data_IF_099619357987
#
_entry.id   IF_099619357987
#
_cell.length_a   1.000
_cell.length_b   1.000
_cell.length_c   1.000
_cell.angle_alpha   90.00
_cell.angle_beta   90.00
_cell.angle_gamma   90.00
#
_symmetry.space_group_name_H-M   'P 1'
#
loop_
_entity.id
_entity.type
_entity.pdbx_description
1 polymer ?
#
# COMPACT_ATOMS: atom_id res chain seq x y z
N UNK A 1 -19.31 -1.54 -22.62
CA UNK A 1 -18.42 -2.87 -22.03
C UNK A 1 -19.46 -3.38 -21.50
N UNK A 2 -19.16 -4.75 -21.56
CA UNK A 2 -19.74 -5.42 -20.63
C UNK A 2 -19.06 -6.44 -19.95
N UNK A 3 -19.62 -6.28 -18.43
CA UNK A 3 -18.89 -6.67 -17.45
C UNK A 3 -18.96 -8.18 -17.00
N UNK A 4 -18.51 -9.25 -17.07
CA UNK A 4 -19.06 -10.58 -16.13
C UNK A 4 -20.06 -10.77 -15.32
N UNK A 5 -20.89 -11.11 -15.23
CA UNK A 5 -22.22 -11.17 -14.31
C UNK A 5 -21.84 -11.78 -12.50
N UNK A 6 -20.15 -12.41 -13.18
CA UNK A 6 -19.73 -13.17 -11.36
C UNK A 6 -18.68 -12.01 -11.20
N UNK A 7 -18.34 -11.18 -11.71
CA UNK A 7 -17.30 -10.52 -11.33
C UNK A 7 -17.70 -9.25 -10.16
N UNK A 8 -16.69 -8.85 -9.29
CA UNK A 8 -16.70 -7.82 -8.54
C UNK A 8 -16.56 -6.47 -8.61
N UNK A 9 -15.35 -6.43 -9.92
CA UNK A 9 -14.80 -5.36 -10.72
C UNK A 9 -15.99 -4.65 -11.71
N UNK A 10 -15.87 -3.57 -11.91
CA UNK A 10 -16.62 -3.23 -12.62
C UNK A 10 -15.92 -2.79 -13.96
N UNK A 11 -17.04 -1.59 -14.38
CA UNK A 11 -16.70 -1.24 -16.02
C UNK A 11 -15.17 -0.19 -15.89
N UNK A 12 -15.13 0.44 -14.62
CA UNK A 12 -14.08 1.31 -14.87
C UNK A 12 -12.81 0.84 -14.98
N UNK A 13 -13.03 -0.35 -13.83
CA UNK A 13 -11.64 -0.99 -14.04
C UNK A 13 -11.62 -1.96 -15.28
N UNK A 14 -12.24 -2.79 -15.80
CA UNK A 14 -12.12 -3.03 -16.99
C UNK A 14 -11.72 -2.19 -18.56
N UNK A 15 -12.22 -1.24 -18.32
CA UNK A 15 -11.61 -0.08 -19.33
C UNK A 15 -10.04 0.35 -19.02
N UNK A 16 -9.97 0.13 -18.14
CA UNK A 16 -8.32 0.64 -17.51
C UNK A 16 -7.39 -0.50 -17.83
N UNK A 17 -8.10 -1.58 -17.57
CA UNK A 17 -7.22 -3.17 -18.12
C UNK A 17 -7.04 -2.98 -19.64
N UNK A 18 -8.13 -2.63 -20.02
CA UNK A 18 -7.90 -2.67 -21.73
C UNK A 18 -7.26 -1.63 -22.40
N UNK A 19 -7.33 -0.49 -21.23
CA UNK A 19 -6.68 1.39 -21.94
C UNK A 19 -4.94 0.75 -21.38
N UNK A 20 -4.41 0.13 -20.73
CA UNK A 20 -3.08 0.25 -20.04
C UNK A 20 -2.85 -1.70 -19.69
N UNK A 21 -2.74 -2.08 -20.84
CA UNK A 21 -1.98 -3.26 -20.55
C UNK A 21 -0.29 -3.66 -20.81
N UNK A 22 0.10 -2.85 -19.99
CA UNK A 22 1.81 -2.32 -20.05
C UNK A 22 2.27 -3.79 -19.65
N UNK A 23 2.65 -4.50 -18.55
CA UNK A 23 3.45 -4.84 -17.58
C UNK A 23 2.61 -6.40 -17.47
N UNK A 24 1.30 -6.62 -17.82
CA UNK A 24 0.79 -7.66 -17.51
C UNK A 24 0.62 -8.60 -15.74
N UNK A 25 1.99 -7.46 -14.96
CA UNK A 25 1.78 -7.53 -13.37
C UNK A 25 0.71 -6.98 -12.56
N UNK A 26 -0.02 -7.52 -11.72
CA UNK A 26 -0.88 -7.00 -10.92
C UNK A 26 -0.59 -6.12 -9.99
N UNK A 27 -1.15 -5.79 -9.10
CA UNK A 27 -1.38 -4.79 -8.04
C UNK A 27 -0.39 -5.63 -6.91
N UNK A 28 0.28 -4.60 -6.14
CA UNK A 28 1.34 -5.68 -4.76
C UNK A 28 0.56 -5.97 -3.78
N UNK A 29 0.02 -7.13 -3.76
CA UNK A 29 -1.06 -7.46 -2.48
C UNK A 29 -1.36 -6.47 -1.38
N UNK A 30 -0.01 -6.22 -1.08
CA UNK A 30 0.28 -5.60 0.68
C UNK A 30 -0.52 -3.90 0.35
N UNK A 31 0.29 -3.44 -0.84
CA UNK A 31 -0.83 -2.22 -1.61
C UNK A 31 -2.20 -2.60 -1.05
N UNK A 32 -2.51 -3.33 -1.77
CA UNK A 32 -4.41 -3.70 -2.13
C UNK A 32 -5.09 -3.59 -0.41
N UNK A 33 -4.00 -4.27 0.13
CA UNK A 33 -4.66 -4.67 1.61
C UNK A 33 -4.57 -3.35 2.77
N UNK A 34 -3.46 -2.39 2.19
CA UNK A 34 -3.86 -0.71 2.81
C UNK A 34 -4.37 -0.34 1.89
N UNK A 35 -4.57 -0.26 0.94
CA UNK A 35 -6.14 0.93 0.13
C UNK A 35 -7.03 0.26 0.56
N UNK A 36 -7.25 -0.98 1.16
CA UNK A 36 -9.09 -1.62 1.66
C UNK A 36 -9.08 -0.98 2.83
N UNK A 37 -7.87 -0.86 4.23
CA UNK A 37 -7.71 -0.61 5.68
C UNK A 37 -8.08 0.98 5.49
N UNK A 38 -7.68 1.88 4.71
CA UNK A 38 -7.84 3.56 4.08
C UNK A 38 -9.25 2.96 3.67
N UNK A 39 -10.46 2.61 2.51
CA UNK A 39 -11.49 2.23 2.95
C UNK A 39 -12.24 2.19 3.87
N UNK A 40 -11.84 1.24 4.47
CA UNK A 40 -12.39 0.79 5.49
C UNK A 40 -12.54 1.68 7.13
N UNK A 41 -11.51 2.92 7.23
CA UNK A 41 -11.29 3.83 8.16
C UNK A 41 -12.31 4.87 7.66
N UNK A 42 -12.43 5.04 6.20
CA UNK A 42 -13.14 6.19 5.54
C UNK A 42 -14.55 5.86 5.78
N UNK A 43 -15.02 4.62 5.58
CA UNK A 43 -16.84 4.42 6.02
C UNK A 43 -16.94 4.81 7.63
N UNK A 44 -15.95 4.47 8.10
CA UNK A 44 -16.18 4.33 9.79
C UNK A 44 -16.35 5.52 10.04
N UNK A 45 -15.41 6.62 9.67
CA UNK A 45 -15.15 8.11 9.99
C UNK A 45 -16.50 8.69 9.45
N UNK A 46 -17.05 8.44 7.90
CA UNK A 46 -18.58 8.96 7.33
C UNK A 46 -19.19 8.37 8.50
N UNK A 47 -19.54 7.09 8.66
CA UNK A 47 -20.79 6.74 9.11
C UNK A 47 -20.87 7.51 10.66
N UNK A 48 -19.41 7.56 11.96
CA UNK A 48 -19.40 8.43 12.67
C UNK A 48 -19.62 10.10 12.46
N UNK A 49 -19.31 10.62 11.68
CA UNK A 49 -19.58 12.00 10.83
C UNK A 49 -21.37 12.40 10.49
N UNK A 50 -22.10 11.37 11.02
CA UNK A 50 -23.63 11.31 9.97
C UNK A 50 -23.71 11.39 8.75
N UNK A 51 -22.59 11.04 8.05
CA UNK A 51 -22.52 11.81 6.22
C UNK A 51 -22.49 10.13 5.40
N UNK A 52 -22.34 8.91 6.36
CA UNK A 52 -23.07 7.90 5.43
C UNK A 52 -24.41 6.98 6.16
N UNK A 53 -24.92 6.50 5.48
CA UNK A 53 -26.14 5.59 6.17
C UNK A 53 -25.49 4.82 7.00
N UNK A 54 -25.94 4.24 8.38
CA UNK A 54 -24.94 3.08 9.12
C UNK A 54 -24.85 1.49 8.38
N UNK A 55 -26.06 1.27 7.93
CA UNK A 55 -26.01 -0.07 7.05
C UNK A 55 -25.18 0.12 6.08
N UNK A 56 -24.98 1.21 5.63
CA UNK A 56 -24.06 1.04 3.84
C UNK A 56 -22.89 0.87 4.62
N UNK A 57 -22.43 1.72 5.45
CA UNK A 57 -20.78 1.87 6.15
C UNK A 57 -20.73 0.40 6.65
N UNK A 58 -21.50 -0.44 7.40
CA UNK A 58 -21.53 -1.60 8.26
C UNK A 58 -21.13 -2.99 6.57
N UNK A 59 -21.89 -2.47 5.63
CA UNK A 59 -21.34 -3.29 4.34
C UNK A 59 -20.21 -3.34 4.00
N UNK A 60 -19.77 -1.56 4.12
CA UNK A 60 -18.50 -1.40 3.04
C UNK A 60 -17.75 -1.85 4.39
N UNK A 61 -17.47 -1.87 5.89
CA UNK A 61 -16.21 -2.27 6.04
C UNK A 61 -15.89 -3.74 5.81
N UNK A 62 -17.39 -4.56 6.44
CA UNK A 62 -17.43 -6.12 6.23
C UNK A 62 -16.93 -6.26 4.52
N UNK A 63 -16.62 -5.76 3.55
CA UNK A 63 -16.40 -6.06 2.35
C UNK A 63 -15.02 -5.67 2.54
N UNK A 64 -14.72 -4.20 3.02
CA UNK A 64 -12.98 -3.97 3.25
C UNK A 64 -12.27 -4.95 3.94
N UNK A 65 -12.78 -5.86 5.23
CA UNK A 65 -12.41 -6.96 6.05
C UNK A 65 -12.17 -8.17 5.02
N UNK A 66 -13.25 -8.28 4.20
CA UNK A 66 -12.77 -9.77 3.02
C UNK A 66 -11.98 -9.55 1.97
N UNK A 67 -11.38 -7.75 1.96
CA UNK A 67 -10.57 -7.81 1.19
C UNK A 67 -8.63 -8.03 1.76
N UNK A 68 -9.32 -7.85 2.72
CA UNK A 68 -7.77 -7.18 3.88
C UNK A 68 -7.63 -8.85 3.63
N UNK A 69 -8.38 -9.75 3.88
CA UNK A 69 -8.27 -11.26 4.53
C UNK A 69 -7.92 -11.81 3.20
N UNK A 70 -7.45 -11.39 2.25
CA UNK A 70 -7.33 -12.00 0.63
C UNK A 70 -8.18 -12.28 0.29
N UNK A 71 -9.49 -11.83 0.05
CA UNK A 71 -10.56 -12.25 -0.80
C UNK A 71 -10.73 -11.55 -1.87
N UNK A 72 -10.94 -12.19 -2.82
CA UNK A 72 -11.03 -10.92 -4.18
C UNK A 72 -9.54 -10.70 -5.08
N UNK A 73 -8.79 -11.39 -4.99
CA UNK A 73 -7.46 -11.28 -5.51
C UNK A 73 -7.28 -11.18 -6.68
N UNK A 74 -8.16 -12.00 -7.15
CA UNK A 74 -8.46 -12.10 -8.74
C UNK A 74 -9.30 -10.71 -9.47
N UNK A 75 -10.19 -9.86 -8.94
CA UNK A 75 -10.71 -9.04 -9.10
C UNK A 75 -9.84 -7.46 -9.14
N UNK A 76 -9.04 -7.71 -8.93
CA UNK A 76 -8.12 -6.45 -8.80
C UNK A 76 -7.70 -6.45 -10.22
N UNK A 77 -7.63 -6.51 -11.54
CA UNK A 77 -7.77 -6.52 -12.89
C UNK A 77 -6.73 -5.54 -13.19
N UNK A 78 -6.25 -4.53 -12.84
CA UNK A 78 -5.61 -3.42 -13.44
C UNK A 78 -4.04 -3.47 -13.35
N UNK A 79 -3.47 -3.24 -14.17
CA UNK A 79 -1.90 -3.63 -14.52
C UNK A 79 -1.18 -2.44 -13.17
N UNK A 80 -0.01 -2.63 -12.52
CA UNK A 80 0.87 -1.90 -11.94
C UNK A 80 1.10 -0.98 -12.05
N UNK A 81 1.49 -0.65 -13.54
CA UNK A 81 1.63 0.57 -14.54
C UNK A 81 0.76 1.33 -14.80
N UNK A 82 -0.05 2.16 -14.70
CA UNK A 82 -1.54 2.35 -15.73
C UNK A 82 -1.08 4.06 -15.68
N UNK A 83 -2.50 4.37 -16.37
CA UNK A 83 -2.24 5.96 -16.43
C UNK A 83 -2.93 6.82 -15.23
N UNK A 84 -2.42 8.02 -15.36
CA UNK A 84 -3.09 8.57 -14.17
C UNK A 84 -2.08 8.60 -12.73
N UNK A 85 -2.64 8.93 -11.63
CA UNK A 85 -2.05 9.29 -10.53
C UNK A 85 -2.66 7.73 -9.58
N UNK A 86 -3.01 6.47 -10.24
CA UNK A 86 -3.26 5.58 -9.54
C UNK A 86 -4.85 5.26 -9.78
N UNK A 87 -5.96 6.62 -10.73
CA UNK A 87 -7.23 6.54 -10.58
C UNK A 87 -7.61 5.05 -10.72
N UNK A 88 -6.93 4.36 -11.57
CA UNK A 88 -7.46 2.78 -12.07
C UNK A 88 -7.88 1.65 -10.90
N UNK A 89 -6.31 1.82 -10.16
CA UNK A 89 -6.44 0.97 -8.66
C UNK A 89 -7.51 1.50 -7.91
N UNK A 90 -7.66 2.86 -7.68
CA UNK A 90 -8.59 3.46 -6.68
C UNK A 90 -10.12 2.80 -6.86
N UNK A 91 -10.59 2.88 -8.17
CA UNK A 91 -11.65 2.81 -8.85
C UNK A 91 -12.05 1.21 -9.14
N UNK A 92 -11.16 0.15 -9.29
CA UNK A 92 -10.66 -1.13 -8.89
C UNK A 92 -11.73 -1.49 -7.40
N UNK A 93 -10.84 -0.90 -6.61
CA UNK A 93 -11.04 -1.00 -5.01
C UNK A 93 -12.38 -0.21 -4.67
N UNK A 94 -12.64 0.40 -5.08
CA UNK A 94 -14.63 1.31 -5.26
C UNK A 94 -15.44 0.30 -5.66
N UNK A 95 -14.80 -0.17 -6.58
CA UNK A 95 -16.12 -1.35 -7.23
C UNK A 95 -16.22 -2.16 -6.88
N UNK A 96 -15.33 -3.36 -6.72
CA UNK A 96 -14.84 -4.20 -5.69
C UNK A 96 -15.21 -4.50 -4.18
N UNK A 97 -15.45 -3.66 -3.13
CA UNK A 97 -16.32 -3.04 -2.17
C UNK A 97 -17.30 -3.00 -2.49
N UNK A 98 -18.03 -1.67 -3.46
CA UNK A 98 -19.69 -1.95 -3.65
C UNK A 98 -20.14 -3.09 -4.41
N UNK A 99 -19.91 -3.24 -5.29
CA UNK A 99 -20.08 -4.83 -5.19
C UNK A 99 -20.17 -5.98 -4.34
N UNK A 100 -19.39 -5.90 -3.45
CA UNK A 100 -19.46 -6.81 -2.30
C UNK A 100 -20.58 -6.49 -0.95
N UNK A 101 -20.98 -4.92 -0.97
CA UNK A 101 -21.19 -4.25 0.04
C UNK A 101 -22.88 -4.07 -0.55
N UNK A 102 -23.50 -4.40 -1.83
CA UNK A 102 -24.47 -4.68 -2.07
C UNK A 102 -24.98 -5.64 -2.21
N UNK A 103 -24.27 -6.89 -2.54
CA UNK A 103 -24.35 -7.99 -2.23
C UNK A 103 -24.97 -8.91 -0.54
N UNK A 104 -24.36 -8.03 0.08
CA UNK A 104 -23.89 -7.79 1.27
C UNK A 104 -25.76 -7.41 1.83
N UNK A 105 -26.14 -6.89 1.23
CA UNK A 105 -27.23 -5.60 1.38
C UNK A 105 -27.93 -6.87 0.62
N UNK A 106 -28.33 -7.42 0.00
CA UNK A 106 -29.80 -8.29 -0.81
C UNK A 106 -29.65 -7.77 -1.85
N UNK A 107 -28.78 -6.98 -1.98
CA UNK A 107 -28.94 -6.27 -3.83
C UNK A 107 -28.07 -6.94 -4.99
N UNK A 108 -28.18 -6.44 -6.40
CA UNK A 108 -27.22 -6.97 -7.50
C UNK A 108 -26.01 -6.30 -7.31
N UNK A 109 -24.93 -7.24 -8.17
CA UNK A 109 -23.69 -6.34 -8.43
C UNK A 109 -23.69 -6.05 -9.63
N UNK A 110 -23.34 -4.98 -9.62
CA UNK A 110 -23.16 -3.59 -11.13
C UNK A 110 -24.46 -2.51 -10.87
N UNK A 111 -25.58 -2.89 -10.10
CA UNK A 111 -26.69 -2.42 -10.37
C UNK A 111 -26.61 -1.00 -9.42
N UNK A 112 -25.02 -1.18 -8.57
CA UNK A 112 -24.74 -0.39 -7.48
C UNK A 112 -26.12 0.41 -6.59
N UNK A 113 -27.43 -0.10 -6.75
CA UNK A 113 -28.59 0.51 -6.25
C UNK A 113 -28.45 0.73 -4.77
N UNK A 114 -27.57 0.15 -3.66
CA UNK A 114 -27.70 0.56 -2.52
C UNK A 114 -25.95 1.24 -2.32
N UNK A 115 -25.02 0.70 -2.55
CA UNK A 115 -23.95 1.18 -2.47
C UNK A 115 -23.24 1.53 -3.59
N UNK A 116 -22.64 2.98 -4.21
CA UNK A 116 -22.20 3.74 -5.26
C UNK A 116 -20.79 3.64 -4.58
N UNK A 117 -19.96 3.24 -5.74
CA UNK A 117 -18.54 3.56 -5.71
C UNK A 117 -17.73 4.55 -5.30
N UNK A 118 -18.73 5.72 -6.19
CA UNK A 118 -18.02 7.04 -5.89
C UNK A 118 -18.69 7.61 -5.03
N UNK A 119 -20.01 7.35 -4.67
CA UNK A 119 -20.52 8.16 -3.84
C UNK A 119 -20.42 7.97 -2.26
N UNK A 120 -20.65 6.95 -1.51
CA UNK A 120 -20.64 6.22 -0.89
C UNK A 120 -18.87 5.14 -0.12
N UNK A 121 -18.55 4.02 -1.32
CA UNK A 121 -17.14 4.00 -1.18
C UNK A 121 -15.90 4.82 -1.14
N UNK A 122 -16.03 5.89 -2.08
CA UNK A 122 -14.89 6.88 -2.21
C UNK A 122 -15.29 8.40 -1.29
N UNK A 123 -16.46 8.44 -0.34
CA UNK A 123 -17.07 9.61 -0.03
C UNK A 123 -16.10 10.19 1.04
N UNK A 124 -16.03 11.58 0.98
CA UNK A 124 -14.74 12.47 1.07
C UNK A 124 -13.38 11.88 1.07
N UNK A 125 -13.34 11.23 -0.01
CA UNK A 125 -11.71 11.15 -0.64
C UNK A 125 -11.66 11.44 -2.25
N UNK A 126 -10.25 11.58 -2.08
CA UNK A 126 -9.71 11.73 -3.82
C UNK A 126 -8.47 10.51 -4.19
N UNK A 127 -8.61 10.07 -5.01
CA UNK A 127 -7.14 9.22 -5.65
C UNK A 127 -6.04 10.14 -5.28
N UNK A 128 -5.93 11.39 -5.14
CA UNK A 128 -4.60 12.18 -5.04
C UNK A 128 -4.23 11.60 -3.52
N UNK A 129 -5.20 11.50 -2.74
CA UNK A 129 -4.80 11.71 -1.08
C UNK A 129 -4.91 9.91 -0.82
N UNK A 130 -5.49 9.30 -1.28
CA UNK A 130 -5.64 7.65 -0.42
C UNK A 130 -4.72 6.96 -1.32
N UNK A 131 -4.05 7.19 -2.20
CA UNK A 131 -3.06 6.44 -3.33
C UNK A 131 -1.71 6.44 -2.60
N UNK A 132 -1.27 7.51 -2.58
CA UNK A 132 -0.19 8.08 -1.73
C UNK A 132 0.11 7.53 -0.02
N UNK A 133 -1.20 8.04 0.81
CA UNK A 133 -1.16 7.18 1.95
C UNK A 133 -1.58 5.73 1.58
N UNK A 134 -2.05 4.67 1.34
CA UNK A 134 -1.70 3.61 0.54
C UNK A 134 -0.10 3.02 0.23
N UNK A 135 -0.02 3.76 -0.42
CA UNK A 135 1.75 3.51 -0.76
C UNK A 135 2.44 3.79 0.41
N UNK A 136 2.66 4.94 1.19
CA UNK A 136 3.59 5.25 2.58
C UNK A 136 3.19 4.21 3.23
N UNK A 137 1.88 3.92 3.46
CA UNK A 137 1.91 2.62 4.43
C UNK A 137 2.33 0.86 3.96
N UNK A 138 1.91 1.10 2.95
CA UNK A 138 2.78 -0.34 2.19
C UNK A 138 4.12 -0.18 2.93
N UNK A 139 4.65 0.86 2.30
CA UNK A 139 6.55 0.79 2.37
C UNK A 139 6.78 0.54 3.53
N UNK A 140 5.98 1.12 4.66
CA UNK A 140 6.05 0.99 6.45
C UNK A 140 5.93 -0.72 6.62
N UNK A 141 4.91 -1.07 6.29
CA UNK A 141 5.01 -2.31 6.15
C UNK A 141 6.02 -3.84 5.56
N UNK A 142 5.92 -3.29 4.42
CA UNK A 142 7.78 -3.91 3.63
C UNK A 142 8.82 -3.55 4.21
N UNK A 143 9.24 -2.47 4.94
CA UNK A 143 10.15 -2.10 5.52
C UNK A 143 10.58 -3.11 6.83
N UNK A 144 9.62 -3.40 7.61
CA UNK A 144 9.78 -4.12 8.51
C UNK A 144 10.58 -5.32 8.33
N UNK A 145 10.00 -6.28 7.18
CA UNK A 145 11.31 -7.54 7.01
C UNK A 145 12.23 -6.84 6.37
N UNK A 146 12.73 -5.77 5.60
CA UNK A 146 13.64 -5.64 4.90
C UNK A 146 14.57 -5.27 6.00
N UNK A 147 14.37 -4.08 6.88
CA UNK A 147 15.56 -4.00 8.19
C UNK A 147 15.85 -5.30 9.11
N UNK A 148 15.26 -6.58 8.81
CA UNK A 148 15.21 -7.79 9.87
C UNK A 148 16.80 -8.36 8.58
N UNK A 149 16.25 -8.44 7.34
CA UNK A 149 17.06 -9.45 6.39
C UNK A 149 18.72 -8.25 6.53
N UNK A 150 18.22 -6.84 6.12
CA UNK A 150 19.42 -5.96 6.70
C UNK A 150 20.61 -6.84 7.43
N UNK A 151 19.53 -6.68 8.61
CA UNK A 151 20.37 -7.05 9.86
C UNK A 151 20.79 -8.74 10.03
N UNK A 152 20.48 -9.41 9.35
CA UNK A 152 20.89 -10.40 8.91
C UNK A 152 22.33 -10.54 8.54
N UNK A 153 22.28 -9.99 7.13
CA UNK A 153 23.47 -9.69 6.18
C UNK A 153 24.28 -9.38 6.97
N UNK A 154 24.37 -8.28 7.70
CA UNK A 154 25.51 -7.36 8.02
C UNK A 154 25.99 -8.44 9.01
N UNK A 155 25.12 -9.62 9.86
CA UNK A 155 25.70 -10.24 10.88
C UNK A 155 26.38 -11.56 10.24
N UNK A 156 25.99 -11.79 8.80
CA UNK A 156 26.53 -12.65 8.34
C UNK A 156 27.94 -12.31 7.81
N UNK A 157 28.66 -10.87 7.06
CA UNK A 157 29.31 -10.37 6.54
C UNK A 157 30.49 -10.03 7.77
N UNK A 158 29.58 -9.67 9.21
CA UNK A 158 30.33 -9.46 10.34
C UNK A 158 31.53 -11.19 10.61
N UNK A 159 30.50 -12.50 10.28
CA UNK A 159 31.38 -13.18 10.98
C UNK A 159 31.99 -13.69 9.50
N UNK A 160 32.07 -13.81 8.69
CA UNK A 160 33.03 -13.49 7.57
C UNK A 160 34.14 -13.25 7.36
N UNK A 161 34.00 -11.45 8.42
CA UNK A 161 35.54 -10.55 8.57
C UNK A 161 35.79 -11.52 9.34
N UNK A 162 35.83 -11.76 10.74
CA UNK A 162 36.41 -12.44 11.62
C UNK A 162 37.16 -14.03 10.67
N UNK A 163 36.11 -14.81 10.45
CA UNK A 163 37.03 -15.73 9.50
C UNK A 163 38.06 -15.88 8.51
N UNK A 164 37.74 -14.46 7.69
CA UNK A 164 38.87 -14.33 6.91
C UNK A 164 40.13 -13.35 7.23
N UNK A 165 40.04 -13.27 8.38
CA UNK A 165 41.06 -12.23 8.97
C UNK A 165 42.41 -12.48 8.78
N UNK A 166 42.78 -13.96 8.60
CA UNK A 166 43.95 -14.27 8.60
C UNK A 166 44.52 -14.34 7.15
N UNK A 167 42.90 -14.35 6.36
CA UNK A 167 43.44 -14.60 4.57
C UNK A 167 44.25 -13.37 3.84
N UNK A 168 45.03 -13.73 3.86
CA UNK A 168 45.66 -12.49 3.35
C UNK A 168 45.64 -12.37 2.02
N UNK A 169 45.14 -11.52 0.94
CA UNK A 169 44.56 -11.29 -0.45
C UNK A 169 45.42 -9.64 -1.04
N UNK A 170 45.39 -9.94 -2.51
CA UNK A 170 46.25 -8.59 -3.07
C UNK A 170 44.73 -7.39 -3.31
N UNK A 171 45.08 -6.56 -2.39
CA UNK A 171 44.20 -5.11 -2.98
C UNK A 171 44.19 -4.88 -4.21
N UNK A 172 43.53 -4.48 -4.36
CA UNK A 172 43.29 -3.53 -5.89
C UNK A 172 42.83 -2.22 -6.41
N UNK A 173 43.27 -1.49 -7.13
CA UNK A 173 43.00 0.21 -7.51
C UNK A 173 43.23 -0.04 -8.53
N UNK A 174 42.06 0.89 -9.56
CA UNK A 174 42.06 1.23 -10.84
C UNK A 174 41.82 -0.21 -11.83
N UNK A 175 41.66 -1.42 -11.09
CA UNK A 175 41.54 -2.79 -12.02
C UNK A 175 43.23 -3.27 -11.98
N UNK A 176 44.31 -2.24 -11.16
CA UNK A 176 45.33 -2.73 -10.98
C UNK A 176 45.70 -3.47 -9.64
N UNK A 177 46.70 -4.47 -9.52
CA UNK A 177 47.02 -5.47 -8.30
C UNK A 177 47.82 -3.94 -7.58
N UNK A 178 47.81 -3.93 -6.23
CA UNK A 178 48.32 -2.53 -5.50
C UNK A 178 48.99 -3.29 -4.12
N UNK A 179 48.36 -3.07 -3.13
CA UNK A 179 49.03 -3.78 -2.44
C UNK A 179 48.17 -4.60 -1.09
N UNK A 180 49.27 -6.12 -0.86
CA UNK A 180 48.49 -6.70 0.33
C UNK A 180 47.45 -6.04 1.13
N UNK A 181 46.31 -7.08 1.75
CA UNK A 181 45.51 -6.35 2.21
C UNK A 181 44.63 -8.10 3.39
N UNK A 182 43.85 -8.26 4.26
CA UNK A 182 43.58 -8.64 4.35
C UNK A 182 41.90 -9.07 3.85
N UNK A 183 41.08 -10.61 3.68
CA UNK A 183 40.17 -10.35 3.17
C UNK A 183 38.93 -10.38 4.16
N UNK A 184 39.91 -10.60 5.33
CA UNK A 184 38.63 -10.01 6.43
C UNK A 184 38.00 -8.32 6.45
N UNK A 185 38.84 -7.65 5.66
CA UNK A 185 39.07 -6.07 6.04
C UNK A 185 37.87 -6.18 4.68
N UNK A 186 37.60 -6.69 3.82
CA UNK A 186 37.09 -6.37 2.83
C UNK A 186 35.42 -6.96 3.20
N UNK A 187 35.34 -7.70 3.76
CA UNK A 187 33.46 -7.92 4.65
C UNK A 187 33.25 -7.17 5.94
N UNK A 188 34.62 -6.69 6.51
CA UNK A 188 34.18 -5.81 7.91
C UNK A 188 33.73 -4.34 6.84
N UNK A 189 34.30 -3.94 5.56
CA UNK A 189 33.68 -3.11 5.08
C UNK A 189 32.40 -2.63 4.18
N UNK A 190 32.33 -4.22 3.83
CA UNK A 190 30.48 -4.60 3.44
C UNK A 190 29.93 -4.52 4.42
N UNK A 191 30.04 -5.31 5.68
CA UNK A 191 29.49 -4.87 7.00
C UNK A 191 28.75 -3.69 7.37
N UNK A 192 29.88 -2.59 7.04
CA UNK A 192 29.79 -0.90 7.66
C UNK A 192 29.04 -0.54 6.49
N UNK A 193 29.05 -1.09 5.35
CA UNK A 193 28.18 -0.79 4.32
C UNK A 193 26.90 -0.24 4.67
N UNK A 194 26.48 -1.77 4.74
CA UNK A 194 25.01 -2.19 5.07
C UNK A 194 24.65 -1.58 6.68
N UNK A 195 25.23 -1.41 7.37
CA UNK A 195 24.86 -0.80 8.36
C UNK A 195 24.37 0.74 8.12
N UNK A 196 25.16 1.50 7.42
CA UNK A 196 24.78 2.97 7.58
C UNK A 196 23.67 3.04 6.13
N UNK A 197 23.66 1.80 5.10
CA UNK A 197 22.40 1.58 4.65
C UNK A 197 21.20 1.76 5.09
N UNK A 198 21.02 0.35 6.20
CA UNK A 198 20.21 0.52 7.05
C UNK A 198 19.53 1.32 7.83
N UNK A 199 20.49 2.33 8.28
CA UNK A 199 20.56 3.40 9.32
C UNK A 199 19.56 4.84 7.99
N UNK A 200 20.67 4.57 7.20
CA UNK A 200 19.24 5.38 5.63
C UNK A 200 18.18 5.07 5.57
N UNK A 201 17.49 4.17 5.79
CA UNK A 201 16.84 3.29 4.76
C UNK A 201 15.62 3.64 6.10
N UNK A 202 15.81 3.46 7.87
CA UNK A 202 15.23 4.04 8.61
C UNK A 202 14.60 5.36 8.70
N UNK A 203 15.74 6.21 8.73
CA UNK A 203 15.82 8.00 9.02
C UNK A 203 15.28 8.16 7.78
N UNK A 204 14.95 7.75 6.61
CA UNK A 204 14.37 8.11 5.52
C UNK A 204 12.59 7.59 5.64
N UNK A 205 12.32 6.84 6.49
CA UNK A 205 11.14 6.20 6.37
C UNK A 205 10.22 7.18 7.63
N UNK A 206 10.78 7.96 7.76
CA UNK A 206 9.85 9.09 9.18
C UNK A 206 8.86 9.74 7.86
N UNK A 207 9.40 10.26 7.17
CA UNK A 207 8.66 10.92 6.17
C UNK A 207 7.56 10.06 5.77
N UNK A 208 7.16 8.85 6.14
CA UNK A 208 6.26 7.56 5.50
C UNK A 208 5.01 8.21 6.52
N UNK A 209 5.36 8.40 8.07
CA UNK A 209 4.32 8.48 8.99
C UNK A 209 3.44 9.81 9.04
N UNK A 210 3.56 11.29 7.64
CA UNK A 210 2.93 12.27 7.10
C UNK A 210 2.28 11.72 5.72
N UNK A 211 1.00 11.79 6.04
CA UNK A 211 0.22 11.76 5.09
C UNK A 211 -0.68 12.61 4.81
N UNK A 212 -1.01 12.89 3.39
CA UNK A 212 -2.35 13.73 2.91
C UNK A 212 -3.86 13.13 3.07
N UNK A 213 -4.19 12.34 3.67
CA UNK A 213 -5.21 11.81 4.04
C UNK A 213 -6.27 13.13 4.52
N UNK A 214 -7.76 13.45 3.44
CA UNK A 214 -8.47 14.05 3.86
C UNK A 214 -8.29 15.86 2.89
N UNK A 215 -6.84 15.83 2.20
CA UNK A 215 -6.54 16.68 1.43
C UNK A 215 -7.17 16.85 -0.08
N UNK A 216 -7.51 15.44 -0.31
CA UNK A 216 -8.57 15.57 -1.45
C UNK A 216 -8.08 15.55 -2.83
N UNK A 217 -8.67 16.10 -3.73
CA UNK A 217 -7.86 16.53 -4.93
C UNK A 217 -7.09 17.48 -5.33
N UNK A 218 -6.76 18.21 -4.10
CA UNK A 218 -5.59 19.62 -4.29
C UNK A 218 -5.77 20.17 -2.89
N UNK A 219 -5.60 19.38 -2.15
CA UNK A 219 -4.83 19.53 -0.92
C UNK A 219 -5.74 20.99 -0.07
N UNK A 220 -7.28 21.17 -0.53
CA UNK A 220 -7.51 22.13 0.15
C UNK A 220 -9.29 21.29 0.92
N UNK A 221 -8.76 20.00 1.07
CA UNK A 221 -10.06 19.39 1.98
C UNK A 221 -11.66 19.87 1.10
N UNK A 222 -11.75 20.16 -0.28
CA UNK A 222 -13.12 19.94 -0.52
C UNK A 222 -13.53 18.82 -0.68
N UNK A 223 -15.27 19.12 -0.06
CA UNK A 223 -16.34 18.22 0.37
C UNK A 223 -16.16 17.05 1.69
N UNK A 224 -14.72 17.87 2.36
CA UNK A 224 -14.56 16.68 3.52
C UNK A 224 -15.50 17.98 4.92
N UNK A 225 -15.88 17.01 6.19
CA UNK A 225 -16.36 17.71 6.85
C UNK A 225 -15.14 18.11 7.89
N UNK A 226 -15.09 18.62 8.66
CA UNK A 226 -14.43 18.86 9.99
C UNK A 226 -14.12 17.51 10.74
N UNK A 227 -15.50 17.13 10.69
CA UNK A 227 -15.52 15.88 11.85
C UNK A 227 -14.77 14.84 10.78
N UNK A 228 -14.77 14.61 9.50
CA UNK A 228 -14.18 13.43 8.86
C UNK A 228 -12.34 13.87 8.89
N UNK A 229 -12.30 14.99 9.11
CA UNK A 229 -10.54 15.32 8.98
C UNK A 229 -9.93 14.71 10.10
N UNK A 230 -10.66 15.21 11.26
CA UNK A 230 -9.95 14.46 12.64
C UNK A 230 -10.38 13.23 12.71
N UNK A 231 -11.50 12.77 12.57
CA UNK A 231 -11.48 10.99 12.64
C UNK A 231 -11.03 9.93 12.07
N UNK A 232 -10.75 10.52 10.82
CA UNK A 232 -10.09 9.65 9.76
C UNK A 232 -8.38 9.30 10.15
N UNK A 233 -7.88 10.21 10.84
CA UNK A 233 -6.40 9.62 11.12
C UNK A 233 -6.74 9.02 12.41
N UNK A 234 -7.35 8.93 13.26
CA UNK A 234 -7.64 8.23 14.75
C UNK A 234 -7.73 6.71 14.02
N UNK A 235 -8.91 6.59 13.01
CA UNK A 235 -9.40 5.20 12.73
C UNK A 235 -8.01 4.18 11.53
N UNK A 236 -7.27 5.07 10.54
CA UNK A 236 -6.35 4.80 10.53
C UNK A 236 -4.99 4.29 11.45
N UNK A 237 -4.99 4.64 12.22
CA UNK A 237 -3.69 4.55 13.30
C UNK A 237 -4.23 3.51 14.47
N UNK A 238 -5.32 3.26 14.38
CA UNK A 238 -6.11 2.28 15.75
C UNK A 238 -5.06 0.69 15.61
N UNK A 239 -5.10 0.55 14.09
CA UNK A 239 -4.49 -1.12 14.00
C UNK A 239 -2.89 -0.93 14.00
N UNK A 240 -2.27 0.09 14.21
CA UNK A 240 -1.02 0.23 14.51
C UNK A 240 -0.70 0.47 16.01
N UNK A 241 -1.77 0.77 16.93
CA UNK A 241 -1.68 0.28 18.00
C UNK A 241 -1.81 -0.80 19.22
N UNK A 242 -2.25 -1.59 17.84
CA UNK A 242 -3.25 -3.06 18.78
C UNK A 242 -1.61 -4.21 18.28
N UNK A 243 -0.70 -3.68 18.01
CA UNK A 243 1.06 -4.32 17.87
C UNK A 243 1.87 -3.72 18.77
#
# INVERSE_FOLDING_TARGET
MEVPEEAYYGVQALRAKENFSITGTPMNPVFLENLARIKKAAAITNRDAFALDAGYAEAIIRACDEVIKGRFREEFIVDAIQGGAGTSANMNMNEVIANRANELLGGEKGGYTRVHPNDHVNMAQSTNDVIPTAGKLTVLDLLKPLLIELDRLKRELAIKATAFDDVIKMGRTQLQDAVPMRLGQTFHAYASMVERDRKRIADSCKEMYTVNLGGTAIGSAINVSDAYFYLSLIHISEPTRLQ
#
